data_IF_466238413284
#
_entry.id   IF_466238413284
#
_cell.length_a   1.000
_cell.length_b   1.000
_cell.length_c   1.000
_cell.angle_alpha   90.00
_cell.angle_beta   90.00
_cell.angle_gamma   90.00
#
_symmetry.space_group_name_H-M   'P 1'
#
loop_
_entity.id
_entity.type
_entity.pdbx_description
1 polymer ?
#
# COMPACT_ATOMS: atom_id res chain seq x y z
N UNK A 1 6.12 7.30 -2.15
CA UNK A 1 6.24 6.50 -3.35
C UNK A 1 7.29 5.63 -3.67
N UNK A 2 7.21 4.72 -3.80
CA UNK A 2 8.51 3.69 -4.11
C UNK A 2 9.58 4.82 -5.07
N UNK A 3 9.41 5.57 -5.94
CA UNK A 3 10.23 6.35 -6.82
C UNK A 3 11.39 6.90 -5.98
N UNK A 4 11.29 6.88 -4.47
CA UNK A 4 12.76 7.30 -4.07
C UNK A 4 13.68 6.23 -3.68
N UNK A 5 13.25 5.19 -3.91
CA UNK A 5 13.46 3.83 -3.11
C UNK A 5 14.64 3.25 -4.03
N UNK A 6 14.38 2.87 -5.45
CA UNK A 6 15.65 1.77 -6.06
C UNK A 6 14.44 2.12 -7.43
N UNK A 7 15.50 1.18 -8.61
CA UNK A 7 14.94 0.47 -9.66
C UNK A 7 14.02 -0.09 -9.13
N UNK A 8 14.49 -1.50 -8.31
CA UNK A 8 13.57 -2.57 -8.08
C UNK A 8 12.72 -2.65 -6.84
N UNK A 9 12.44 -1.35 -6.03
CA UNK A 9 11.79 -0.59 -4.83
C UNK A 9 10.10 -1.12 -5.65
N UNK A 10 9.15 -1.80 -4.86
CA UNK A 10 7.98 -1.87 -4.27
C UNK A 10 7.72 -1.85 -3.36
N UNK A 11 6.26 -1.76 -3.47
CA UNK A 11 5.05 -2.12 -2.52
C UNK A 11 4.96 -3.36 -2.63
N UNK A 12 5.28 -3.77 -0.85
CA UNK A 12 5.21 -5.44 -0.83
C UNK A 12 4.03 -5.50 0.08
N UNK A 13 3.31 -6.50 -0.33
CA UNK A 13 1.98 -6.87 0.69
C UNK A 13 2.56 -8.56 1.02
N UNK A 14 2.55 -8.99 2.23
CA UNK A 14 2.43 -9.62 3.15
C UNK A 14 1.22 -10.51 3.31
N UNK A 15 0.62 -11.38 2.88
CA UNK A 15 -0.79 -12.11 3.69
C UNK A 15 -0.17 -13.59 3.91
N UNK A 16 -0.13 -13.41 5.78
CA UNK A 16 0.12 -14.59 6.45
C UNK A 16 -1.61 -15.39 7.21
N UNK A 17 -1.76 -16.27 6.16
CA UNK A 17 -2.83 -17.01 5.55
C UNK A 17 -2.96 -18.28 6.94
N UNK A 18 -3.81 -18.91 7.67
CA UNK A 18 -4.01 -19.81 8.72
C UNK A 18 -5.60 -20.36 8.25
N UNK A 19 -6.55 -19.29 8.14
CA UNK A 19 -7.88 -19.49 7.95
C UNK A 19 -8.05 -20.35 6.63
N UNK A 20 -8.93 -21.59 6.91
CA UNK A 20 -9.45 -22.27 5.62
C UNK A 20 -10.29 -21.37 4.55
N UNK A 21 -10.90 -20.11 5.28
CA UNK A 21 -11.77 -19.57 3.87
C UNK A 21 -10.94 -17.74 4.74
N UNK A 22 -10.23 -17.19 3.78
CA UNK A 22 -9.98 -15.50 4.42
C UNK A 22 -10.87 -14.76 4.07
N UNK A 23 -11.51 -15.14 2.77
CA UNK A 23 -12.70 -14.27 1.72
C UNK A 23 -13.47 -13.91 2.93
N UNK A 24 -14.18 -15.34 3.68
CA UNK A 24 -15.35 -15.15 4.63
C UNK A 24 -15.08 -14.39 5.45
N UNK A 25 -14.00 -14.30 6.30
CA UNK A 25 -13.36 -13.15 7.03
C UNK A 25 -12.81 -11.67 6.85
N UNK A 26 -12.65 -11.90 5.99
CA UNK A 26 -12.56 -9.50 5.32
C UNK A 26 -14.08 -9.67 5.18
N UNK A 27 -15.05 -10.55 4.46
CA UNK A 27 -16.47 -9.38 4.39
C UNK A 27 -17.13 -9.96 5.20
N UNK A 28 -16.59 -10.41 6.65
CA UNK A 28 -17.32 -9.63 7.63
C UNK A 28 -17.50 -8.74 7.96
N UNK A 29 -15.93 -7.78 7.32
CA UNK A 29 -15.53 -6.26 7.89
C UNK A 29 -15.29 -6.23 9.41
N UNK A 30 -14.10 -7.25 9.79
CA UNK A 30 -13.63 -6.85 10.90
C UNK A 30 -12.67 -6.08 11.11
N UNK A 31 -12.49 -5.15 12.23
CA UNK A 31 -11.57 -3.83 12.20
C UNK A 31 -10.87 -4.36 12.92
N UNK A 32 -9.60 -3.64 12.52
CA UNK A 32 -7.87 -4.24 12.84
C UNK A 32 -8.03 -3.46 14.20
N UNK A 33 -6.94 -4.61 15.07
CA UNK A 33 -6.43 -4.00 16.35
C UNK A 33 -5.29 -3.02 15.84
N UNK A 34 -5.51 -1.67 16.38
CA UNK A 34 -4.48 -1.00 17.14
C UNK A 34 -3.17 -1.47 17.53
N UNK A 35 -4.15 -1.59 18.68
CA UNK A 35 -2.79 -2.81 19.35
C UNK A 35 -1.68 -3.65 18.94
N UNK A 36 -2.25 -4.46 18.15
CA UNK A 36 -1.28 -5.50 17.20
C UNK A 36 -0.39 -4.97 16.78
N UNK A 37 -0.42 -3.77 15.63
CA UNK A 37 0.59 -3.58 14.99
C UNK A 37 1.22 -2.92 15.41
N UNK A 38 1.23 -2.31 16.59
CA UNK A 38 2.01 -1.83 17.62
C UNK A 38 2.78 -2.46 18.16
N UNK A 39 2.21 -3.21 18.58
CA UNK A 39 3.30 -4.87 19.13
C UNK A 39 4.02 -5.82 18.11
N UNK A 40 3.49 -6.04 16.77
CA UNK A 40 4.05 -6.56 16.17
C UNK A 40 5.39 -5.80 15.74
N UNK A 41 5.41 -4.79 15.20
CA UNK A 41 6.47 -3.57 14.76
C UNK A 41 7.55 -3.51 15.91
N UNK A 42 7.25 -3.64 17.77
CA UNK A 42 7.89 -3.82 18.52
C UNK A 42 8.76 -4.45 18.67
N UNK A 43 8.01 -5.72 18.31
CA UNK A 43 8.78 -7.24 18.02
C UNK A 43 9.39 -7.56 16.81
N UNK A 44 9.26 -6.74 16.28
CA UNK A 44 10.07 -6.63 14.58
C UNK A 44 11.17 -6.43 15.20
N UNK A 45 11.13 -5.03 15.46
CA UNK A 45 12.30 -4.31 16.07
C UNK A 45 12.57 -2.75 16.87
N UNK A 46 12.68 -3.38 18.03
CA UNK A 46 12.88 -3.02 19.31
C UNK A 46 13.35 -1.72 19.63
N UNK A 47 14.20 -1.17 18.51
CA UNK A 47 14.70 -0.16 18.37
C UNK A 47 14.00 1.05 17.70
N UNK A 48 12.85 0.67 17.29
CA UNK A 48 11.96 1.61 16.10
C UNK A 48 11.37 2.46 16.80
N UNK A 49 10.78 3.82 16.58
CA UNK A 49 9.98 4.35 17.29
C UNK A 49 8.69 4.28 16.36
N UNK A 50 7.99 4.16 17.06
CA UNK A 50 6.84 3.65 16.40
C UNK A 50 5.53 4.67 16.35
N UNK A 51 4.81 5.52 15.60
CA UNK A 51 4.51 6.67 15.72
C UNK A 51 2.97 5.84 14.68
N UNK A 52 2.06 5.87 15.87
CA UNK A 52 0.54 5.43 14.58
C UNK A 52 -0.10 6.85 13.83
N UNK A 53 -0.41 6.27 12.75
CA UNK A 53 -0.97 7.68 11.81
C UNK A 53 -2.32 7.88 11.69
N UNK A 54 -2.95 6.63 11.47
CA UNK A 54 -4.63 6.34 11.68
C UNK A 54 -4.92 4.90 10.97
N UNK A 55 -6.01 4.71 10.82
CA UNK A 55 -6.77 3.74 10.09
C UNK A 55 -7.30 4.31 8.72
N UNK A 56 -7.51 2.66 8.01
CA UNK A 56 -7.69 3.23 6.68
C UNK A 56 -7.91 2.11 5.71
N UNK A 57 -8.58 2.23 4.75
CA UNK A 57 -8.91 0.52 4.07
C UNK A 57 -8.14 0.72 2.71
N UNK A 58 -7.71 -0.39 3.03
CA UNK A 58 -6.24 -1.00 2.45
C UNK A 58 -6.57 -0.69 0.62
N UNK A 59 -7.43 -0.81 0.29
CA UNK A 59 -7.93 -0.73 -1.12
C UNK A 59 -8.38 0.70 -2.09
N UNK A 60 -8.38 1.54 -0.55
CA UNK A 60 -8.38 3.35 -0.92
C UNK A 60 -7.39 3.94 -0.61
N UNK A 61 -6.58 3.46 0.34
CA UNK A 61 -5.30 4.16 0.59
C UNK A 61 -4.39 4.36 -0.03
N UNK A 62 -3.65 5.40 0.16
CA UNK A 62 -2.37 5.18 -0.74
C UNK A 62 -1.52 4.51 -0.56
N UNK A 63 -0.71 3.93 -1.12
CA UNK A 63 0.41 2.55 -0.65
C UNK A 63 1.32 3.19 0.23
N UNK A 64 1.42 2.11 0.98
CA UNK A 64 2.47 2.63 1.95
C UNK A 64 3.88 3.27 1.56
N UNK A 65 4.30 4.36 2.51
CA UNK A 65 5.69 4.53 2.11
C UNK A 65 6.93 3.91 2.45
N UNK A 66 7.98 4.48 2.12
CA UNK A 66 9.32 3.99 2.89
C UNK A 66 9.13 4.57 4.81
N UNK A 67 9.26 3.35 5.26
CA UNK A 67 9.36 3.58 6.74
C UNK A 67 8.05 3.74 7.42
N UNK A 68 6.63 3.30 6.50
CA UNK A 68 5.65 3.31 7.23
C UNK A 68 5.20 1.52 6.59
N UNK A 69 3.92 1.26 7.81
CA UNK A 69 3.86 0.11 7.71
C UNK A 69 2.42 0.13 7.73
N UNK A 70 1.60 -0.78 6.99
CA UNK A 70 0.60 -1.11 7.16
C UNK A 70 -0.33 -2.21 7.79
N UNK A 71 -1.01 -2.35 8.70
CA UNK A 71 -0.66 -4.02 9.34
C UNK A 71 -2.64 -4.15 9.93
N UNK A 72 -2.94 -4.96 9.30
CA UNK A 72 -4.21 -5.70 9.60
C UNK A 72 -3.78 -6.79 10.76
N UNK A 73 -4.65 -7.46 11.92
CA UNK A 73 -4.32 -8.83 12.68
C UNK A 73 -6.05 -8.76 12.57
N UNK A 74 -6.52 -10.29 11.59
CA UNK A 74 -7.93 -10.74 11.88
C UNK A 74 -7.76 -12.12 12.30
N UNK A 75 -8.76 -12.55 13.00
CA UNK A 75 -8.67 -14.06 12.88
C UNK A 75 -8.46 -15.11 11.90
N UNK A 76 -7.15 -15.73 12.24
CA UNK A 76 -6.82 -16.52 11.00
C UNK A 76 -6.17 -15.67 9.94
N UNK A 77 -5.93 -14.53 9.97
CA UNK A 77 -5.48 -13.71 8.68
C UNK A 77 -4.64 -12.90 8.77
N UNK A 78 -3.36 -12.05 9.05
CA UNK A 78 -2.19 -10.92 8.96
C UNK A 78 -2.06 -10.07 7.88
N UNK A 79 -1.92 -9.43 7.92
CA UNK A 79 -1.98 -8.10 6.69
C UNK A 79 -0.57 -7.18 6.61
N UNK A 80 0.39 -7.33 6.46
CA UNK A 80 1.12 -6.70 6.29
C UNK A 80 1.51 -5.71 5.10
N UNK A 81 1.77 -4.53 4.83
CA UNK A 81 1.94 -3.48 3.57
C UNK A 81 3.27 -2.99 4.13
N UNK A 82 4.26 -2.37 3.30
CA UNK A 82 5.06 -1.98 3.21
C UNK A 82 5.92 -1.60 1.67
N UNK A 83 6.76 -0.46 2.17
CA UNK A 83 7.67 -0.21 0.49
C UNK A 83 9.03 -1.30 1.03
N UNK A 84 9.55 -1.63 0.00
CA UNK A 84 11.24 -2.72 0.16
C UNK A 84 11.65 -2.00 -0.97
N UNK A 85 13.40 -1.25 -0.85
CA UNK A 85 14.02 -0.43 -1.78
C UNK A 85 14.52 -1.63 -2.75
N UNK A 86 14.21 -2.65 -2.71
CA UNK A 86 15.16 -3.42 -3.60
C UNK A 86 14.37 -5.14 -2.97
N UNK A 87 13.27 -5.12 -4.49
CA UNK A 87 12.82 -6.78 -4.46
C UNK A 87 12.90 -7.33 -5.52
N UNK A 88 14.17 -7.67 -6.28
CA UNK A 88 14.82 -8.42 -7.07
C UNK A 88 14.86 -10.30 -7.05
N UNK A 89 14.05 -9.97 -6.00
CA UNK A 89 14.31 -12.02 -4.76
C UNK A 89 13.21 -11.72 -4.04
N UNK A 90 12.21 -12.36 -4.30
CA UNK A 90 11.17 -13.09 -3.34
C UNK A 90 11.58 -14.07 -2.23
N UNK A 91 12.64 -14.67 -2.56
CA UNK A 91 13.65 -15.50 -1.86
C UNK A 91 14.46 -15.39 -0.98
N UNK A 92 14.86 -13.76 -1.34
CA UNK A 92 16.04 -13.03 -0.53
C UNK A 92 14.96 -12.09 1.07
N UNK A 93 13.89 -11.92 0.46
CA UNK A 93 13.15 -11.41 1.46
C UNK A 93 13.80 -11.31 3.15
N UNK A 94 13.28 -10.78 3.70
CA UNK A 94 13.79 -10.39 5.30
C UNK A 94 13.50 -11.69 5.88
N UNK A 95 14.04 -12.24 6.36
CA UNK A 95 13.21 -13.55 7.17
C UNK A 95 12.94 -13.16 8.48
N UNK A 96 13.22 -11.79 9.05
CA UNK A 96 12.51 -11.74 10.70
C UNK A 96 10.83 -11.57 10.19
N UNK A 97 10.74 -10.66 8.71
CA UNK A 97 9.37 -10.65 8.04
C UNK A 97 8.71 -12.00 8.09
N UNK A 98 8.91 -12.68 7.48
CA UNK A 98 8.51 -13.92 6.53
C UNK A 98 8.29 -14.70 8.00
N UNK A 99 9.32 -14.75 9.00
CA UNK A 99 8.97 -15.96 10.36
C UNK A 99 8.18 -14.51 11.59
N UNK A 100 7.57 -13.49 10.87
CA UNK A 100 7.23 -12.67 12.31
C UNK A 100 5.82 -13.29 12.46
N UNK A 101 5.31 -13.73 12.03
CA UNK A 101 3.30 -14.12 12.29
C UNK A 101 3.23 -15.58 11.41
N UNK A 102 3.56 -16.91 12.82
CA UNK A 102 3.07 -18.22 12.03
C UNK A 102 2.27 -17.96 11.33
N UNK A 103 2.04 -19.33 10.26
CA UNK A 103 0.95 -19.29 8.74
C UNK A 103 0.78 -20.60 8.63
N UNK A 104 -0.16 -21.29 7.77
CA UNK A 104 0.14 -22.19 7.40
C UNK A 104 0.75 -22.20 5.33
N UNK A 105 0.04 -20.51 4.80
CA UNK A 105 0.09 -20.04 3.60
C UNK A 105 0.65 -18.39 3.89
N UNK A 106 1.74 -18.07 3.58
CA UNK A 106 2.71 -17.12 3.35
C UNK A 106 1.94 -16.68 1.81
N UNK A 107 1.48 -15.68 1.58
CA UNK A 107 1.70 -14.89 0.25
C UNK A 107 2.15 -13.69 0.23
N UNK A 108 3.07 -13.35 -0.82
CA UNK A 108 3.89 -12.12 -1.18
C UNK A 108 3.34 -11.10 -2.17
N UNK A 109 2.96 -10.39 -2.31
CA UNK A 109 2.51 -9.48 -3.62
C UNK A 109 3.21 -8.18 -3.74
N UNK A 110 4.42 -7.60 -4.54
CA UNK A 110 5.16 -6.48 -4.89
C UNK A 110 4.90 -5.62 -5.93
N UNK A 111 4.57 -4.55 -5.89
CA UNK A 111 3.64 -4.37 -7.15
C UNK A 111 4.32 -3.35 -7.29
N UNK A 112 5.22 -1.89 -8.31
CA UNK A 112 5.57 -0.92 -8.67
C UNK A 112 5.04 -0.43 -10.22
N UNK A 113 3.75 -0.08 -10.04
CA UNK A 113 3.02 1.13 -11.53
C UNK A 113 3.99 1.57 -12.03
N UNK A 114 5.45 2.67 -11.65
CA UNK A 114 6.19 3.33 -12.12
C UNK A 114 7.24 2.50 -13.02
N UNK A 115 8.14 1.25 -12.71
CA UNK A 115 8.72 0.59 -13.36
C UNK A 115 7.74 -0.87 -14.05
N UNK A 116 6.68 -1.12 -13.76
CA UNK A 116 6.24 -1.72 -14.15
C UNK A 116 6.55 -3.12 -13.75
N UNK A 117 7.00 -3.18 -12.42
CA UNK A 117 7.47 -4.24 -11.62
C UNK A 117 6.37 -5.08 -10.89
N UNK A 118 6.29 -6.50 -11.28
CA UNK A 118 5.40 -7.07 -10.85
C UNK A 118 5.91 -8.53 -10.11
N UNK A 119 5.63 -8.70 -8.88
CA UNK A 119 6.14 -10.16 -8.12
C UNK A 119 5.39 -10.92 -7.45
N UNK A 120 5.40 -12.00 -7.12
CA UNK A 120 4.59 -12.85 -5.95
C UNK A 120 5.09 -13.87 -5.96
N UNK A 121 4.73 -14.42 -4.32
CA UNK A 121 5.40 -15.67 -4.02
C UNK A 121 4.01 -16.22 -3.22
N UNK A 122 4.23 -17.60 -3.35
CA UNK A 122 3.62 -18.63 -2.27
C UNK A 122 4.33 -19.25 -1.42
N UNK A 123 4.60 -18.90 -0.33
CA UNK A 123 5.75 -19.84 0.81
C UNK A 123 4.89 -20.64 1.50
N UNK A 124 4.66 -21.70 1.95
CA UNK A 124 4.44 -22.81 2.96
C UNK A 124 5.07 -23.58 3.50
N UNK A 125 5.28 -23.28 5.16
CA UNK A 125 5.83 -23.14 5.86
C UNK A 125 7.22 -22.61 5.28
N UNK A 126 8.36 -23.73 5.49
CA UNK A 126 9.96 -23.03 5.48
C UNK A 126 9.91 -23.48 3.62
N UNK A 127 9.05 -23.58 3.12
CA UNK A 127 8.94 -24.04 1.14
C UNK A 127 8.24 -23.11 0.29
N UNK A 128 9.25 -22.56 -0.59
CA UNK A 128 8.48 -21.86 -1.49
C UNK A 128 7.93 -22.93 -3.03
N UNK A 129 6.63 -22.54 -2.82
CA UNK A 129 6.09 -23.51 -3.62
C UNK A 129 5.83 -22.32 -4.83
N UNK A 130 6.13 -21.64 -5.50
CA UNK A 130 5.83 -20.62 -6.28
C UNK A 130 6.59 -19.25 -6.14
N UNK A 131 7.21 -19.09 -6.66
CA UNK A 131 7.75 -17.45 -6.92
C UNK A 131 8.08 -16.97 -8.09
N UNK A 132 7.51 -15.96 -8.35
CA UNK A 132 7.65 -15.19 -9.96
C UNK A 132 8.57 -13.83 -9.43
N UNK A 133 9.28 -13.12 -10.22
CA UNK A 133 9.41 -11.44 -10.21
C UNK A 133 9.49 -10.73 -11.74
N UNK A 134 8.90 -10.02 -12.46
CA UNK A 134 9.48 -9.88 -13.27
C UNK A 134 9.17 -7.88 -13.56
N UNK A 135 10.33 -7.36 -14.33
CA UNK A 135 9.10 -6.24 -15.40
C UNK A 135 9.05 -6.86 -16.78
N UNK A 136 8.43 -5.72 -17.23
CA UNK A 136 7.81 -6.17 -18.66
C UNK A 136 9.02 -7.22 -19.74
N UNK A 137 10.38 -6.77 -19.61
CA UNK A 137 11.62 -7.05 -20.60
C UNK A 137 12.69 -8.25 -19.80
N UNK A 138 12.13 -7.93 -18.70
CA UNK A 138 13.24 -9.09 -17.56
C UNK A 138 12.78 -9.91 -16.63
N UNK A 139 12.74 -10.85 -16.59
CA UNK A 139 12.47 -11.94 -15.62
C UNK A 139 13.45 -11.80 -14.29
N UNK A 140 12.90 -11.33 -12.94
CA UNK A 140 14.71 -11.73 -12.01
C UNK A 140 14.79 -13.33 -11.25
N UNK A 141 13.12 -13.13 -11.05
CA UNK A 141 12.79 -14.97 -10.01
C UNK A 141 11.82 -15.39 -11.23
N UNK A 142 12.05 -16.90 -11.27
CA UNK A 142 10.86 -17.59 -11.63
C UNK A 142 10.87 -19.06 -10.92
N UNK A 143 10.53 -19.46 -9.78
CA UNK A 143 10.47 -20.60 -9.11
C UNK A 143 9.77 -21.23 -8.65
N UNK A 144 9.72 -22.27 -8.62
CA UNK A 144 8.60 -23.37 -8.76
C UNK A 144 7.78 -23.80 -9.59
N UNK A 145 6.82 -24.54 -9.83
CA UNK A 145 5.71 -24.49 -10.76
C UNK A 145 4.25 -23.69 -11.34
N UNK A 146 4.12 -23.15 -12.72
CA UNK A 146 3.42 -22.00 -12.12
C UNK A 146 2.23 -22.32 -12.06
N UNK A 147 1.00 -21.90 -11.43
CA UNK A 147 -0.10 -21.87 -11.33
C UNK A 147 -1.09 -22.05 -12.58
N UNK A 148 -2.54 -22.81 -12.36
CA UNK A 148 -3.37 -22.47 -13.47
C UNK A 148 -3.66 -21.16 -14.10
N UNK A 149 -3.48 -20.10 -13.12
CA UNK A 149 -3.89 -18.68 -13.34
C UNK A 149 -2.92 -18.12 -14.37
N UNK A 150 -1.77 -18.68 -14.41
CA UNK A 150 -0.76 -18.22 -15.54
C UNK A 150 -0.90 -18.48 -16.55
N UNK A 151 -1.34 -19.39 -16.81
CA UNK A 151 -1.18 -20.47 -18.03
C UNK A 151 -2.14 -19.39 -19.15
N UNK A 152 -2.86 -18.31 -18.85
CA UNK A 152 -3.65 -17.93 -19.76
C UNK A 152 -2.29 -16.63 -20.31
N UNK A 153 -1.75 -16.16 -19.24
CA UNK A 153 -0.64 -14.59 -19.51
C UNK A 153 0.67 -15.40 -20.23
N UNK A 154 1.08 -17.09 -20.22
CA UNK A 154 2.01 -17.51 -21.05
C UNK A 154 1.87 -17.65 -22.42
N UNK A 155 0.28 -18.24 -22.74
CA UNK A 155 -0.36 -18.16 -24.03
C UNK A 155 -0.50 -17.32 -24.47
N UNK A 156 -0.70 -15.61 -24.03
CA UNK A 156 -0.53 -14.46 -24.77
C UNK A 156 -2.47 -14.50 -24.66
N UNK A 157 -2.52 -15.06 -24.47
CA UNK A 157 -4.20 -14.94 -24.30
C UNK A 157 -5.46 -13.63 -23.07
N UNK A 158 -4.31 -13.54 -22.35
CA UNK A 158 -4.52 -12.21 -21.07
C UNK A 158 -3.15 -11.44 -21.33
N UNK A 159 -3.18 -10.11 -21.44
CA UNK A 159 -2.30 -9.13 -21.55
C UNK A 159 -2.31 -8.48 -23.03
N UNK A 160 -1.50 -7.34 -22.70
CA UNK A 160 -0.75 -7.16 -24.07
C UNK A 160 0.81 -6.55 -24.37
N UNK A 161 1.46 -7.47 -25.48
CA UNK A 161 2.88 -7.22 -25.58
C UNK A 161 3.35 -6.12 -25.71
N UNK A 162 3.87 -5.16 -25.56
CA UNK A 162 4.82 -3.84 -25.67
C UNK A 162 5.39 -4.15 -26.48
N UNK A 163 6.71 -4.75 -26.53
CA UNK A 163 7.39 -5.05 -27.28
C UNK A 163 8.20 -6.42 -27.71
N UNK A 164 8.96 -6.90 -28.84
CA UNK A 164 8.86 -8.09 -29.76
C UNK A 164 9.70 -8.99 -28.00
N UNK A 165 10.55 -8.28 -27.58
CA UNK A 165 11.41 -8.48 -26.33
C UNK A 165 11.08 -8.66 -24.92
N UNK A 166 9.47 -7.88 -24.66
CA UNK A 166 8.68 -8.20 -23.33
C UNK A 166 8.05 -9.26 -23.05
N UNK A 167 7.59 -9.33 -22.15
CA UNK A 167 6.59 -10.53 -21.62
C UNK A 167 5.14 -10.64 -22.52
N UNK A 168 4.48 -11.46 -22.60
CA UNK A 168 3.24 -11.59 -23.51
C UNK A 168 2.49 -10.51 -22.81
N UNK A 169 2.83 -10.51 -21.16
CA UNK A 169 1.82 -9.44 -20.63
C UNK A 169 2.15 -8.90 -19.67
N UNK A 170 1.76 -6.96 -19.20
CA UNK A 170 1.72 -6.68 -17.61
C UNK A 170 2.41 -7.48 -16.45
N UNK A 171 3.61 -7.67 -16.15
CA UNK A 171 3.97 -8.33 -14.73
C UNK A 171 2.56 -8.28 -13.78
N UNK A 172 2.55 -6.95 -13.64
CA UNK A 172 1.37 -6.30 -12.63
C UNK A 172 -0.05 -6.98 -12.68
N UNK A 173 -0.69 -7.45 -13.69
CA UNK A 173 -1.85 -7.68 -13.78
C UNK A 173 -1.63 -9.35 -13.28
N UNK A 174 -0.15 -10.08 -13.92
CA UNK A 174 -0.09 -11.27 -13.38
C UNK A 174 -0.62 -11.35 -12.32
N UNK A 175 0.10 -10.50 -11.31
CA UNK A 175 0.33 -10.22 -9.86
C UNK A 175 -0.97 -9.99 -9.08
N UNK A 176 -1.62 -9.20 -9.74
CA UNK A 176 -3.70 -8.97 -9.33
C UNK A 176 -4.14 -10.36 -9.99
N UNK A 177 -3.89 -11.05 -10.82
CA UNK A 177 -4.24 -12.42 -10.81
C UNK A 177 -3.91 -13.83 -10.01
N UNK A 178 -3.05 -13.53 -9.53
CA UNK A 178 -2.02 -14.35 -8.47
C UNK A 178 -2.57 -14.21 -6.94
N UNK A 179 -3.43 -12.69 -6.70
CA UNK A 179 -4.00 -12.15 -5.53
C UNK A 179 -5.52 -12.50 -5.53
N UNK A 180 -5.61 -12.98 -6.77
CA UNK A 180 -7.64 -13.70 -6.73
C UNK A 180 -7.39 -15.01 -6.84
N UNK A 181 -6.57 -15.80 -7.42
CA UNK A 181 -6.00 -17.13 -7.50
C UNK A 181 -6.45 -17.62 -6.10
N UNK A 182 -5.13 -17.15 -5.03
CA UNK A 182 -4.81 -17.53 -3.90
C UNK A 182 -5.67 -16.93 -2.65
N UNK A 183 -5.83 -15.78 -2.98
CA UNK A 183 -6.53 -15.16 -1.32
C UNK A 183 -8.50 -15.86 -2.02
N UNK A 184 -8.79 -15.60 -3.08
CA UNK A 184 -10.29 -16.31 -3.41
C UNK A 184 -11.08 -15.44 -3.87
N UNK A 185 -9.95 -13.86 -3.95
CA UNK A 185 -11.25 -12.73 -3.62
C UNK A 185 -10.16 -11.80 -4.24
N UNK A 186 -10.77 -10.80 -4.73
CA UNK A 186 -9.94 -9.43 -5.10
C UNK A 186 -9.96 -8.73 -4.43
N UNK A 187 -8.25 -7.43 -3.37
CA UNK A 187 -8.37 -7.06 -2.25
C UNK A 187 -9.29 -5.78 -3.17
N UNK A 188 -8.39 -5.47 -4.17
CA UNK A 188 -9.09 -4.21 -4.38
C UNK A 188 -10.38 -3.81 -5.14
N UNK A 189 -11.36 -4.79 -5.24
CA UNK A 189 -13.03 -4.68 -5.37
C UNK A 189 -13.43 -5.49 -3.86
N UNK A 190 -12.99 -5.62 -2.78
CA UNK A 190 -13.57 -6.26 -1.96
C UNK A 190 -13.85 -5.12 -0.74
N UNK A 191 -14.67 -5.24 -0.14
CA UNK A 191 -15.51 -5.30 0.83
C UNK A 191 -14.22 -4.13 1.56
N UNK A 192 -14.21 -2.89 2.48
CA UNK A 192 -13.07 -2.25 3.30
C UNK A 192 -11.99 -2.98 3.93
N UNK A 193 -10.98 -3.28 3.70
CA UNK A 193 -10.27 -4.28 4.35
C UNK A 193 -9.47 -3.21 5.65
N UNK A 194 -9.80 -2.89 6.50
CA UNK A 194 -9.57 -2.05 7.75
C UNK A 194 -7.65 -2.33 7.98
N UNK A 195 -7.28 -1.48 7.79
CA UNK A 195 -5.63 -1.54 8.48
C UNK A 195 -5.51 -0.23 8.82
N UNK A 196 -4.32 -0.60 10.32
CA UNK A 196 -3.70 0.68 10.81
C UNK A 196 -2.47 0.60 10.55
N UNK A 197 -2.08 2.25 10.09
CA UNK A 197 -0.67 2.44 9.75
C UNK A 197 0.22 3.37 10.75
N UNK A 198 0.92 3.16 10.66
CA UNK A 198 2.20 2.84 11.32
C UNK A 198 3.49 3.48 10.54
N UNK A 199 4.15 4.95 11.40
CA UNK A 199 5.21 5.24 10.98
C UNK A 199 6.60 4.66 11.90
N UNK A 200 7.79 4.18 11.04
CA UNK A 200 8.95 4.10 12.17
C UNK A 200 10.16 4.94 11.82
N UNK A 201 10.08 5.98 11.35
CA UNK A 201 11.07 6.68 11.08
C UNK A 201 11.15 8.13 12.66
N UNK A 202 10.14 7.73 13.53
CA UNK A 202 10.50 9.64 14.99
C UNK A 202 9.77 10.25 14.24
N UNK A 203 8.65 10.10 13.21
CA UNK A 203 8.08 11.54 12.81
C UNK A 203 7.10 11.42 13.84
N UNK A 204 6.63 12.89 14.30
CA UNK A 204 5.70 13.24 15.34
C UNK A 204 4.32 12.30 15.23
N UNK A 205 3.47 11.86 16.26
CA UNK A 205 2.33 11.68 16.50
C UNK A 205 1.18 12.96 15.14
N UNK A 206 0.68 12.76 14.56
CA UNK A 206 -0.38 13.06 14.01
C UNK A 206 -1.64 13.75 14.96
N UNK A 207 -1.58 14.83 15.66
CA UNK A 207 -2.28 15.34 16.82
C UNK A 207 -3.72 15.42 15.62
N UNK A 208 -4.33 14.73 15.99
CA UNK A 208 -5.88 14.67 15.90
C UNK A 208 -6.40 15.48 17.17
N UNK A 209 -7.24 16.48 16.34
CA UNK A 209 -7.48 17.49 17.34
C UNK A 209 -8.67 17.08 17.92
N UNK A 210 -8.44 16.76 20.00
CA UNK A 210 -9.08 15.79 20.31
C UNK A 210 -10.68 16.42 20.42
N UNK A 211 -11.91 15.42 19.57
CA UNK A 211 -13.71 15.80 19.19
C UNK A 211 -13.24 17.24 20.37
N UNK A 212 -13.69 18.66 19.99
CA UNK A 212 -13.97 19.52 21.09
C UNK A 212 -15.09 18.87 21.71
N UNK A 213 -14.98 19.06 22.95
CA UNK A 213 -16.39 18.83 24.32
C UNK A 213 -17.04 19.08 23.79
N UNK A 214 -18.54 18.22 23.55
CA UNK A 214 -19.32 19.12 22.79
C UNK A 214 -20.41 19.58 24.15
N UNK A 215 -20.11 21.29 24.62
CA UNK A 215 -20.26 22.07 25.66
C UNK A 215 -22.42 21.71 25.48
N UNK A 216 -23.01 21.37 26.16
CA UNK A 216 -24.20 21.04 26.78
C UNK A 216 -24.98 22.44 26.42
N UNK A 217 -26.17 22.46 25.87
CA UNK A 217 -26.93 23.82 25.54
C UNK A 217 -27.17 23.69 26.65
N UNK A 218 -27.67 23.27 28.26
CA UNK A 218 -27.48 23.54 29.23
C UNK A 218 -26.28 23.87 30.18
N UNK A 219 -24.94 23.57 29.43
CA UNK A 219 -23.99 24.48 30.24
C UNK A 219 -23.43 25.45 29.35
N UNK A 220 -24.08 26.18 28.11
CA UNK A 220 -24.10 27.21 27.67
C UNK A 220 -25.05 28.03 28.50
N UNK A 221 -26.28 27.79 28.53
CA UNK A 221 -27.49 28.58 29.12
C UNK A 221 -27.11 28.92 30.42
N UNK A 222 -26.64 28.09 31.11
CA UNK A 222 -26.03 28.33 32.80
C UNK A 222 -24.68 29.57 32.78
N UNK A 223 -23.81 29.42 31.91
CA UNK A 223 -22.75 30.28 31.97
C UNK A 223 -23.41 31.20 31.12
N UNK A 224 -24.20 31.55 30.31
CA UNK A 224 -24.51 32.96 29.68
C UNK A 224 -25.22 33.36 31.12
N UNK A 225 -26.39 32.78 31.69
CA UNK A 225 -27.47 33.32 32.76
C UNK A 225 -26.04 33.58 33.70
N UNK A 226 -25.46 32.59 34.22
CA UNK A 226 -24.01 33.25 35.06
C UNK A 226 -23.54 34.95 34.39
N UNK A 227 -23.08 35.17 33.63
CA UNK A 227 -22.04 36.08 32.90
C UNK A 227 -23.55 37.20 32.53
N UNK A 228 -24.64 36.89 32.80
CA UNK A 228 -25.95 38.20 32.13
C UNK A 228 -26.31 38.61 33.71
N UNK A 229 -25.81 37.93 34.73
CA UNK A 229 -26.46 38.19 36.42
C UNK A 229 -27.81 37.74 36.56
N UNK A 230 -27.94 36.88 35.27
CA UNK A 230 -29.66 36.66 35.44
C UNK A 230 -30.05 35.34 36.26
N UNK A 231 -29.15 35.15 37.37
CA UNK A 231 -29.65 34.71 38.70
C UNK A 231 -31.29 34.79 39.50
N UNK A 232 -31.86 34.03 39.49
CA UNK A 232 -33.71 34.21 39.90
C UNK A 232 -32.76 34.19 41.90
N UNK A 233 -32.52 35.48 42.07
CA UNK A 233 -31.94 36.51 43.27
C UNK A 233 -33.93 36.22 43.48
N UNK A 234 -34.15 35.53 43.94
CA UNK A 234 -35.73 35.69 44.58
C UNK A 234 -35.86 36.04 45.80
N UNK A 235 -35.07 37.61 45.83
CA UNK A 235 -35.54 38.44 47.15
C UNK A 235 -36.30 39.69 46.47
N UNK A 236 -37.53 39.26 45.89
CA UNK A 236 -38.24 40.74 45.86
C UNK A 236 -39.29 41.04 47.31
N UNK A 237 -39.03 41.86 48.04
CA UNK A 237 -40.08 42.54 48.98
C UNK A 237 -39.63 43.95 49.13
N UNK A 238 -40.42 44.21 48.26
CA UNK A 238 -41.48 45.62 49.18
C UNK A 238 -42.14 46.69 49.09
N UNK A 239 -42.38 47.50 48.07
CA UNK A 239 -43.01 48.61 47.70
C UNK A 239 -41.83 49.99 48.25
N UNK A 240 -41.57 50.73 47.12
CA UNK A 240 -41.73 52.12 47.54
C UNK A 240 -42.06 52.62 45.61
N UNK A 241 -43.44 52.94 45.54
CA UNK A 241 -43.69 53.62 44.34
C UNK A 241 -43.29 54.88 44.26
N UNK A 242 -42.37 55.62 42.56
CA UNK A 242 -42.33 56.81 42.49
C UNK A 242 -42.81 56.55 40.68
N UNK A 243 -43.96 57.59 40.56
CA UNK A 243 -44.69 57.80 39.33
C UNK A 243 -43.21 58.29 38.04
N UNK A 244 -43.56 57.30 36.94
CA UNK A 244 -43.08 57.76 35.51
C UNK A 244 -44.18 58.15 34.69
N UNK A 245 -44.55 59.27 34.37
CA UNK A 245 -45.12 59.50 33.44
C UNK A 245 -44.50 59.10 31.95
N UNK A 246 -45.41 57.99 31.77
CA UNK A 246 -46.00 57.93 30.21
C UNK A 246 -45.32 57.80 29.33
N UNK A 247 -44.77 56.55 28.36
CA UNK A 247 -44.60 56.35 26.94
C UNK A 247 -45.89 55.38 26.76
N UNK A 248 -47.22 55.44 26.20
CA UNK A 248 -47.70 54.67 25.65
C UNK A 248 -47.45 53.56 24.62
N UNK A 249 -47.48 52.19 24.85
CA UNK A 249 -47.36 51.62 23.41
C UNK A 249 -48.60 50.10 23.57
N UNK A 250 -49.82 50.49 22.73
CA UNK A 250 -50.75 49.33 23.60
C UNK A 250 -50.22 47.95 23.08
N UNK A 251 -50.87 47.52 24.17
CA UNK A 251 -51.64 46.25 24.41
C UNK A 251 -52.16 45.48 23.38
N UNK A 252 -52.35 44.41 23.11
CA UNK A 252 -52.85 43.15 23.73
C UNK A 252 -52.60 41.59 23.28
N UNK A 253 -52.39 40.59 24.17
CA UNK A 253 -53.24 40.06 24.29
C UNK A 253 -53.19 38.65 23.26
N UNK A 254 -53.43 37.50 24.08
CA UNK A 254 -53.00 36.26 25.37
C UNK A 254 -52.54 35.49 24.16
N UNK A 255 -51.81 34.35 25.27
CA UNK A 255 -51.92 32.87 25.33
C UNK A 255 -52.42 31.69 23.30
N UNK A 256 -51.06 30.44 23.46
CA UNK A 256 -51.42 29.71 22.28
C UNK A 256 -50.37 28.94 22.37
N UNK A 257 -50.16 27.61 23.70
CA UNK A 257 -49.43 26.85 23.19
C UNK A 257 -50.47 26.23 22.12
N UNK A 258 -49.07 25.88 20.77
CA UNK A 258 -50.23 25.00 19.47
C UNK A 258 -49.47 25.75 18.47
N UNK A 259 -48.25 24.93 17.98
CA UNK A 259 -48.36 24.08 16.16
C UNK A 259 -48.12 26.29 15.33
N UNK A 260 -47.05 26.34 15.39
CA UNK A 260 -46.40 27.09 14.03
C UNK A 260 -44.91 26.49 13.58
N UNK A 261 -45.06 25.69 12.93
CA UNK A 261 -44.10 25.10 11.94
C UNK A 261 -43.49 26.72 10.91
N UNK A 262 -42.16 26.86 10.52
CA UNK A 262 -41.58 27.43 8.84
C UNK A 262 -41.83 29.09 9.28
N UNK A 263 -40.59 29.39 9.95
CA UNK A 263 -40.05 30.83 9.42
C UNK A 263 -38.76 30.79 10.26
N UNK A 264 -38.05 30.19 10.03
CA UNK A 264 -36.47 30.35 10.15
C UNK A 264 -35.71 29.94 9.11
N UNK A 265 -35.98 29.43 8.20
CA UNK A 265 -35.10 29.26 7.21
C UNK A 265 -34.75 29.87 6.06
N UNK A 266 -34.51 30.91 5.77
CA UNK A 266 -33.91 31.83 5.17
C UNK A 266 -33.38 32.99 4.95
N UNK A 267 -32.37 32.89 6.63
CA UNK A 267 -31.04 33.76 6.81
C UNK A 267 -30.21 33.23 6.70
N UNK A 268 -30.02 31.96 6.39
CA UNK A 268 -28.57 31.25 6.61
C UNK A 268 -28.26 30.78 5.15
N UNK A 269 -28.28 30.97 4.31
CA UNK A 269 -28.18 30.76 2.72
C UNK A 269 -27.23 31.56 1.92
N UNK A 270 -27.68 32.66 2.30
CA UNK A 270 -26.45 33.70 1.47
C UNK A 270 -25.06 34.31 1.75
N UNK A 271 -24.62 33.60 3.27
CA UNK A 271 -23.13 33.81 3.41
C UNK A 271 -22.33 32.26 3.19
N UNK A 272 -22.72 31.53 2.00
CA UNK A 272 -21.99 30.41 2.21
C UNK A 272 -21.30 30.34 0.63
N UNK A 273 -21.52 31.36 0.05
CA UNK A 273 -21.45 31.56 -1.34
C UNK A 273 -20.21 32.64 -1.97
N UNK A 274 -19.42 32.79 -0.99
CA UNK A 274 -17.97 34.00 -0.93
C UNK A 274 -17.15 33.15 -0.44
N UNK A 275 -17.05 32.36 -0.05
CA UNK A 275 -15.87 31.46 0.86
C UNK A 275 -15.10 30.15 -0.47
N UNK A 276 -15.19 30.63 -1.49
CA UNK A 276 -14.53 29.73 -2.17
C UNK A 276 -13.70 29.93 -3.59
N UNK A 277 -12.05 31.40 -3.07
CA UNK A 277 -11.68 31.97 -4.14
C UNK A 277 -10.50 32.57 -3.52
N UNK A 278 -10.19 31.84 -2.42
CA UNK A 278 -8.42 32.29 -1.83
C UNK A 278 -8.25 31.10 -0.90
N UNK A 279 -7.29 30.44 -2.09
CA UNK A 279 -6.46 29.63 -1.39
C UNK A 279 -4.97 29.06 -2.70
N UNK A 280 -5.09 29.89 -3.75
CA UNK A 280 -4.01 29.48 -4.60
C UNK A 280 -2.70 30.76 -4.67
N UNK A 281 -2.36 31.36 -3.38
CA UNK A 281 -1.24 32.05 -3.46
C UNK A 281 -0.53 32.20 -2.07
N UNK A 282 -0.53 31.35 -1.39
CA UNK A 282 0.14 30.89 -0.27
C UNK A 282 1.22 29.61 -0.55
N UNK A 283 1.07 29.22 -1.30
CA UNK A 283 2.14 28.34 -1.45
C UNK A 283 3.84 28.54 -2.21
N UNK A 284 3.67 30.01 -2.44
CA UNK A 284 4.69 30.49 -3.24
C UNK A 284 6.21 31.27 -2.39
N UNK A 285 5.85 31.25 -1.08
CA UNK A 285 6.47 32.06 -0.39
C UNK A 285 7.52 31.56 0.99
N UNK A 286 7.47 30.12 0.78
CA UNK A 286 8.29 29.20 1.41
C UNK A 286 9.46 28.98 0.87
N UNK A 287 9.87 29.27 -0.26
CA UNK A 287 11.36 29.09 -1.08
C UNK A 287 12.37 29.16 -1.27
N UNK A 288 12.08 30.70 -0.40
CA UNK A 288 13.48 31.56 -0.13
C UNK A 288 14.09 31.83 0.72
N UNK A 289 14.39 30.84 2.00
CA UNK A 289 14.94 31.22 3.08
C UNK A 289 16.26 30.01 3.72
N UNK A 290 16.93 29.44 2.99
CA UNK A 290 18.11 29.46 3.74
C UNK A 290 19.13 29.54 2.64
N UNK A 291 19.75 30.77 2.11
CA UNK A 291 21.19 30.69 1.58
C UNK A 291 21.85 31.85 2.24
N UNK A 292 22.56 31.17 3.06
CA UNK A 292 23.79 31.96 4.44
C UNK A 292 24.84 31.95 3.26
N UNK A 293 25.28 32.98 2.75
CA UNK A 293 26.72 33.24 1.98
C UNK A 293 27.99 32.47 2.87
N UNK A 294 28.94 32.08 2.15
CA UNK A 294 30.43 32.57 2.60
C UNK A 294 31.04 32.19 1.05
N UNK A 295 32.53 32.77 0.72
CA UNK A 295 33.18 33.23 -0.83
C UNK A 295 33.64 32.01 -1.34
N UNK A 296 33.64 32.03 -2.51
CA UNK A 296 34.78 31.71 -3.17
C UNK A 296 36.04 31.97 -3.70
N UNK A 297 37.20 31.36 -3.69
CA UNK A 297 38.59 31.50 -4.16
C UNK A 297 38.82 31.70 -5.63
N UNK A 298 39.82 32.87 -6.07
CA UNK A 298 39.54 33.41 -7.12
C UNK A 298 39.93 32.25 -8.31
N UNK A 299 39.88 32.50 -9.33
CA UNK A 299 39.97 32.01 -11.06
C UNK A 299 41.50 32.47 -11.09
N UNK A 300 42.13 31.73 -11.89
CA UNK A 300 43.52 32.01 -12.66
C UNK A 300 43.12 31.52 -14.10
N UNK A 301 42.57 33.00 -14.88
CA UNK A 301 42.61 32.74 -16.40
C UNK A 301 43.83 32.26 -17.21
N UNK A 302 43.71 31.28 -18.34
CA UNK A 302 44.65 30.95 -19.20
C UNK A 302 43.73 30.51 -20.36
N UNK A 303 43.87 31.70 -21.38
CA UNK A 303 43.64 31.32 -23.17
C UNK A 303 43.98 29.85 -23.32
N UNK A 304 43.99 29.85 -24.50
CA UNK A 304 43.08 29.93 -25.66
C UNK A 304 43.03 28.39 -26.80
N UNK A 305 42.27 28.52 -27.68
CA UNK A 305 42.07 28.12 -29.06
C UNK A 305 41.40 26.85 -29.57
N UNK A 306 40.11 27.05 -30.15
CA UNK A 306 40.24 26.48 -31.58
C UNK A 306 40.51 25.19 -32.04
N UNK A 307 39.31 24.47 -32.56
CA UNK A 307 38.86 23.57 -33.68
C UNK A 307 40.39 22.63 -34.31
N UNK A 308 39.47 21.59 -34.66
CA UNK A 308 39.93 20.98 -35.80
C UNK A 308 39.24 19.50 -35.69
N UNK A 309 38.64 18.66 -36.53
CA UNK A 309 38.36 17.48 -36.71
C UNK A 309 38.87 17.59 -38.55
N UNK A 310 39.45 16.96 -39.38
CA UNK A 310 38.95 15.59 -39.21
C UNK A 310 39.89 14.36 -39.86
N UNK A 311 38.93 13.35 -39.72
CA UNK A 311 39.65 12.59 -40.88
C UNK A 311 40.58 10.54 -40.41
N UNK A 312 39.85 9.82 -40.94
CA UNK A 312 40.26 8.60 -41.23
C UNK A 312 40.56 8.65 -42.78
N UNK A 313 41.56 7.89 -43.51
CA UNK A 313 41.33 6.58 -43.99
C UNK A 313 42.30 5.50 -43.72
N UNK A 314 41.78 3.92 -44.35
CA UNK A 314 42.38 2.81 -44.77
C UNK A 314 43.75 2.44 -44.56
N UNK A 315 44.48 1.42 -43.64
CA UNK A 315 44.39 -0.38 -44.33
C UNK A 315 45.45 -0.35 -44.73
N UNK A 316 46.07 -0.78 -44.64
CA UNK A 316 47.70 -1.88 -44.63
C UNK A 316 48.19 -3.31 -44.19
N UNK A 317 47.95 -4.62 -43.55
CA UNK A 317 48.54 -5.16 -44.14
C UNK A 317 49.61 -6.17 -43.75
N UNK A 318 49.84 -7.25 -43.30
CA UNK A 318 50.85 -8.21 -43.89
C UNK A 318 52.10 -8.04 -42.73
N UNK A 319 52.96 -9.19 -41.92
CA UNK A 319 52.66 -10.04 -42.07
C UNK A 319 53.11 -11.03 -40.40
N UNK A 320 52.56 -12.43 -40.89
CA UNK A 320 53.11 -13.58 -41.26
C UNK A 320 53.48 -14.54 -40.21
N UNK A 321 53.41 -15.96 -40.95
CA UNK A 321 54.06 -17.06 -40.86
C UNK A 321 53.30 -17.77 -39.36
N UNK A 322 52.84 -18.93 -39.44
CA UNK A 322 52.87 -20.47 -39.68
C UNK A 322 53.56 -21.18 -38.26
N UNK A 323 53.20 -22.40 -37.93
CA UNK A 323 52.93 -23.86 -38.26
C UNK A 323 52.22 -24.57 -37.33
N UNK A 324 51.31 -25.17 -37.61
CA UNK A 324 50.68 -26.53 -37.23
C UNK A 324 50.57 -27.77 -35.90
N UNK A 325 49.37 -28.27 -36.25
CA UNK A 325 49.31 -29.84 -35.70
C UNK A 325 49.17 -30.06 -34.14
N UNK A 326 48.83 -30.63 -33.96
CA UNK A 326 47.18 -31.94 -34.63
C UNK A 326 46.38 -31.81 -33.62
N UNK A 327 45.44 -32.48 -34.46
CA UNK A 327 44.22 -32.98 -34.06
C UNK A 327 44.49 -34.62 -34.37
N UNK A 328 44.04 -35.78 -33.33
CA UNK A 328 43.47 -36.79 -33.57
C UNK A 328 43.20 -37.81 -32.61
N UNK A 329 42.10 -37.94 -32.05
CA UNK A 329 41.55 -39.26 -32.00
C UNK A 329 41.96 -39.97 -30.10
N UNK A 330 41.38 -40.82 -29.24
CA UNK A 330 40.35 -41.32 -29.56
C UNK A 330 38.88 -41.91 -28.16
N UNK A 331 38.28 -42.36 -28.86
CA UNK A 331 37.18 -42.97 -28.15
C UNK A 331 37.89 -44.02 -27.01
N UNK A 332 36.32 -43.87 -25.86
CA UNK A 332 35.79 -45.33 -25.80
C UNK A 332 35.40 -44.99 -24.54
N UNK A 333 33.61 -45.27 -24.42
CA UNK A 333 32.82 -45.48 -23.34
C UNK A 333 32.74 -46.45 -22.46
N UNK A 334 32.81 -47.12 -21.19
CA UNK A 334 32.26 -48.05 -20.76
C UNK A 334 30.76 -48.45 -20.83
N UNK A 335 30.41 -50.30 -21.01
CA UNK A 335 29.10 -50.49 -21.48
C UNK A 335 28.43 -50.63 -19.88
N UNK A 336 27.41 -50.63 -19.82
CA UNK A 336 26.28 -51.03 -18.80
C UNK A 336 25.73 -52.29 -19.03
N UNK A 337 25.31 -53.26 -18.38
CA UNK A 337 24.75 -54.58 -18.49
C UNK A 337 23.29 -54.22 -18.18
N UNK A 338 22.72 -54.83 -19.15
CA UNK A 338 21.24 -54.91 -18.71
C UNK A 338 20.97 -57.06 -18.79
N UNK A 339 20.57 -57.57 -17.43
CA UNK A 339 19.80 -58.68 -18.59
C UNK A 339 18.77 -58.59 -17.47
N UNK A 340 18.04 -59.56 -18.39
CA UNK A 340 16.22 -59.69 -17.74
C UNK A 340 14.94 -59.38 -18.38
N UNK A 341 14.71 -60.11 -19.66
CA UNK A 341 13.48 -60.13 -19.91
C UNK A 341 13.43 -61.50 -19.33
N UNK A 342 11.75 -61.95 -18.98
CA UNK A 342 11.32 -62.43 -18.73
C UNK A 342 9.52 -62.06 -19.01
N UNK A 343 8.85 -62.84 -20.17
CA UNK A 343 7.29 -62.64 -20.37
C UNK A 343 6.95 -63.98 -19.86
N UNK A 344 5.73 -63.18 -18.69
CA UNK A 344 4.98 -64.62 -19.15
C UNK A 344 3.85 -64.04 -17.57
N UNK A 345 2.76 -64.05 -18.15
CA UNK A 345 1.23 -64.54 -16.78
C UNK A 345 0.14 -63.73 -16.48
N UNK A 346 -0.67 -62.94 -17.65
CA UNK A 346 -1.54 -62.39 -16.77
C UNK A 346 -2.98 -63.42 -17.81
N UNK A 347 -3.33 -64.36 -18.52
CA UNK A 347 -4.39 -64.67 -19.12
C UNK A 347 -5.39 -65.59 -17.93
N UNK A 348 -6.50 -64.67 -17.84
CA UNK A 348 -7.77 -65.18 -16.61
C UNK A 348 -8.56 -63.81 -17.02
N UNK A 349 -9.66 -64.47 -18.04
CA UNK A 349 -11.22 -64.24 -17.87
C UNK A 349 -11.40 -64.64 -17.17
N UNK A 350 -12.98 -63.52 -16.24
CA UNK A 350 -14.35 -64.60 -15.59
C UNK A 350 -14.84 -63.54 -15.40
N UNK A 351 -16.00 -63.04 -16.23
CA UNK A 351 -17.14 -62.11 -16.25
C UNK A 351 -18.19 -63.32 -15.01
N UNK A 352 -18.79 -62.44 -14.17
CA UNK A 352 -20.01 -63.00 -12.81
C UNK A 352 -20.91 -61.75 -12.47
N UNK A 353 -21.75 -61.48 -12.99
CA UNK A 353 -22.99 -61.77 -12.90
C UNK A 353 -23.63 -61.64 -11.08
N UNK A 354 -23.88 -60.65 -11.41
CA UNK A 354 -26.00 -59.92 -10.92
C UNK A 354 -26.34 -60.61 -9.54
N UNK A 355 -27.20 -60.01 -8.84
CA UNK A 355 -28.23 -59.81 -8.01
C UNK A 355 -27.60 -60.57 -6.71
N UNK A 356 -27.99 -60.13 -5.42
CA UNK A 356 -29.18 -59.67 -4.93
C UNK A 356 -28.95 -58.63 -3.97
#
# INVERSE_FOLDING_TARGET
>A
MPQQLGENAAIVTFWFVTAADPHAIIRSGPRADRGFGRKYLAQLNPAWPITPIGQFSLSRSAPASANEFYIAGFPGVTIIQTALEDVSSMESLDPRILKSVPASDIYVFAENEHTTLGGFAHIRGDTIKRSFIAREERVFEDIGVPGGFEAPYWAGKKGERTSPLSLPFNPIELVREAQRAWLGFDPATSPDINVVAFAVDGRPEPRIAAPRRQVSVDEITQNAAEKLGLRESADYDDYERHDIPDRVVPHRVVDGAGKVARAAQSLGKTLFRAGRELSSTMAERLRNTDRKTTPAPPETASSSGAAATPGTPEAERSTGAEATRGRDRNSARPRDRRPGADEDLYTGDSAGDSRE
#
